data_IF_445936494559
#
_entry.id   IF_445936494559
#
_cell.length_a   1.000
_cell.length_b   1.000
_cell.length_c   1.000
_cell.angle_alpha   90.00
_cell.angle_beta   90.00
_cell.angle_gamma   90.00
#
_symmetry.space_group_name_H-M   'P 1'
#
loop_
_entity.id
_entity.type
_entity.pdbx_description
1 polymer ?
#
# COMPACT_ATOMS: atom_id res chain seq x y z
N UNK A 1 1.93 -20.80 -0.45
CA UNK A 1 3.13 -20.52 -1.06
C UNK A 1 4.13 -21.38 -0.65
N UNK A 2 5.13 -22.11 -1.14
CA UNK A 2 5.58 -22.95 -0.77
C UNK A 2 7.28 -22.16 -0.21
N UNK A 3 7.59 -23.20 0.81
CA UNK A 3 8.89 -22.07 1.26
C UNK A 3 10.08 -21.87 0.49
N UNK A 4 10.84 -20.90 0.70
CA UNK A 4 11.71 -20.73 -0.05
C UNK A 4 11.84 -20.77 -2.04
N UNK A 5 10.15 -20.59 -2.67
CA UNK A 5 9.90 -20.95 -3.51
C UNK A 5 9.59 -18.99 -3.99
N UNK A 6 10.15 -18.32 -5.15
CA UNK A 6 10.31 -17.28 -5.67
C UNK A 6 8.28 -17.14 -6.48
N UNK A 7 7.78 -16.44 -6.45
CA UNK A 7 6.43 -16.15 -7.08
C UNK A 7 6.89 -14.75 -7.57
N UNK A 8 6.78 -14.72 -8.59
CA UNK A 8 6.83 -13.17 -10.04
C UNK A 8 5.35 -12.24 -9.56
N UNK A 9 5.33 -11.27 -9.32
CA UNK A 9 3.99 -11.05 -9.62
C UNK A 9 3.95 -9.33 -10.51
N UNK A 10 2.94 -8.77 -11.40
CA UNK A 10 3.07 -7.89 -12.43
C UNK A 10 1.84 -6.90 -12.07
N UNK A 11 1.85 -6.36 -11.38
CA UNK A 11 0.65 -4.98 -10.84
C UNK A 11 0.66 -3.95 -11.83
N UNK A 12 -0.68 -3.29 -12.52
CA UNK A 12 -0.98 -2.47 -13.10
C UNK A 12 -1.82 -1.70 -12.62
N UNK A 13 -1.39 -0.21 -11.84
CA UNK A 13 -1.48 0.68 -11.53
C UNK A 13 -2.14 1.73 -12.17
N UNK A 14 -3.69 2.48 -12.14
CA UNK A 14 -4.42 3.52 -12.72
C UNK A 14 -4.74 4.25 -11.79
N UNK A 15 -4.47 5.32 -11.93
CA UNK A 15 -5.24 6.51 -10.79
C UNK A 15 -5.47 7.40 -11.16
N UNK A 16 -6.23 8.13 -10.62
CA UNK A 16 -6.63 9.94 -10.51
C UNK A 16 -6.57 10.34 -9.43
N UNK A 17 -6.17 11.54 -9.30
CA UNK A 17 -6.40 12.36 -8.47
C UNK A 17 -6.75 13.81 -8.63
N UNK A 18 -7.29 14.33 -7.94
CA UNK A 18 -8.17 15.89 -7.63
C UNK A 18 -7.63 16.21 -6.86
N UNK A 19 -7.04 17.61 -6.87
CA UNK A 19 -7.08 18.52 -5.79
C UNK A 19 -7.37 19.86 -6.47
N UNK A 20 -8.52 20.50 -5.65
CA UNK A 20 -9.00 22.04 -6.25
C UNK A 20 -9.58 22.26 -7.78
N UNK A 21 -8.72 22.68 -8.58
CA UNK A 21 -9.10 22.05 -10.06
C UNK A 21 -8.09 21.54 -11.13
N UNK A 22 -6.75 21.18 -10.13
CA UNK A 22 -6.03 20.55 -10.33
C UNK A 22 -5.82 19.07 -10.71
N UNK A 23 -6.22 17.83 -11.73
CA UNK A 23 -6.66 16.35 -11.97
C UNK A 23 -5.18 16.35 -12.45
N UNK A 24 -4.89 14.85 -12.17
CA UNK A 24 -3.78 13.97 -12.15
C UNK A 24 -4.05 12.81 -12.56
N UNK A 25 -4.02 12.14 -13.88
CA UNK A 25 -4.06 10.76 -13.93
C UNK A 25 -2.13 10.18 -14.14
N UNK A 26 -2.31 9.22 -13.10
CA UNK A 26 -0.98 8.33 -13.80
C UNK A 26 -1.35 6.74 -14.10
N UNK A 27 -0.30 6.00 -14.86
CA UNK A 27 0.00 4.60 -14.65
C UNK A 27 0.87 4.53 -14.24
N UNK A 28 1.57 3.32 -13.34
CA UNK A 28 2.51 2.46 -12.98
C UNK A 28 2.41 1.17 -13.29
N UNK A 29 3.51 0.38 -13.74
CA UNK A 29 3.52 -0.86 -13.87
C UNK A 29 4.86 -1.21 -13.17
N UNK A 30 4.71 -2.38 -11.78
CA UNK A 30 5.73 -2.91 -11.13
C UNK A 30 6.03 -4.12 -10.99
N UNK A 31 6.83 -5.15 -11.72
CA UNK A 31 6.99 -6.16 -11.29
C UNK A 31 7.74 -6.31 -9.53
N UNK A 32 7.30 -7.72 -8.63
CA UNK A 32 7.72 -7.86 -7.60
C UNK A 32 7.91 -9.32 -7.32
N UNK A 33 9.35 -9.92 -7.21
CA UNK A 33 9.43 -11.33 -6.54
C UNK A 33 8.86 -11.19 -4.83
N UNK A 34 8.06 -12.33 -4.48
CA UNK A 34 7.81 -13.06 -3.24
C UNK A 34 8.32 -14.06 -3.34
N UNK A 35 9.20 -14.40 -2.10
CA UNK A 35 9.87 -15.75 -1.31
C UNK A 35 8.70 -15.77 0.16
N UNK A 36 8.05 -16.98 0.58
CA UNK A 36 7.65 -17.08 1.54
C UNK A 36 9.16 -17.72 2.42
N UNK A 37 9.22 -17.23 3.97
CA UNK A 37 10.35 -17.79 4.08
C UNK A 37 10.11 -18.86 5.19
N UNK A 38 8.50 -18.74 5.34
CA UNK A 38 8.15 -19.75 6.62
C UNK A 38 7.67 -18.72 7.74
N UNK A 39 7.59 -19.44 9.17
CA UNK A 39 6.88 -18.95 10.22
C UNK A 39 8.47 -18.74 11.43
N UNK A 40 7.94 -16.90 11.98
CA UNK A 40 8.72 -16.58 13.03
C UNK A 40 8.32 -17.30 14.18
N UNK A 41 9.15 -18.59 14.89
CA UNK A 41 9.57 -19.22 15.43
C UNK A 41 8.66 -19.39 16.97
N UNK A 42 8.78 -17.43 17.29
CA UNK A 42 9.14 -16.90 18.56
C UNK A 42 7.54 -15.59 17.97
N UNK A 43 7.25 -15.14 17.42
CA UNK A 43 6.13 -14.16 17.09
C UNK A 43 5.26 -14.50 16.10
N UNK A 44 5.34 -15.27 15.88
CA UNK A 44 3.78 -16.01 15.07
C UNK A 44 3.68 -15.55 13.82
N UNK A 45 4.79 -14.71 13.43
CA UNK A 45 4.85 -13.75 12.05
C UNK A 45 5.00 -14.81 10.70
N UNK A 46 4.25 -14.40 9.27
CA UNK A 46 4.53 -15.25 8.49
C UNK A 46 5.81 -14.11 7.83
N UNK A 47 6.92 -14.77 7.39
CA UNK A 47 8.29 -13.55 7.15
C UNK A 47 8.07 -13.91 5.60
N UNK A 48 8.42 -12.75 4.75
CA UNK A 48 8.17 -12.70 3.19
C UNK A 48 9.09 -12.01 2.51
N UNK A 49 10.08 -12.13 1.93
CA UNK A 49 11.07 -11.36 1.24
C UNK A 49 10.66 -11.43 -0.11
N UNK A 50 10.39 -9.58 -0.35
CA UNK A 50 9.79 -9.01 -1.45
C UNK A 50 10.49 -8.34 -2.32
N UNK A 51 10.75 -8.37 -3.24
CA UNK A 51 11.96 -7.72 -4.58
C UNK A 51 11.30 -6.85 -5.05
N UNK A 52 11.26 -5.47 -5.19
CA UNK A 52 11.06 -4.85 -6.93
C UNK A 52 11.68 -5.17 -7.75
N UNK A 53 11.30 -5.70 -8.88
CA UNK A 53 12.43 -6.04 -10.04
C UNK A 53 12.16 -5.02 -11.30
N UNK A 54 11.46 -4.50 -11.10
CA UNK A 54 10.86 -3.36 -12.45
C UNK A 54 9.94 -2.45 -11.59
N UNK A 55 9.92 -1.09 -11.97
CA UNK A 55 9.00 -0.16 -11.42
C UNK A 55 9.03 0.86 -12.77
N UNK A 56 7.62 0.91 -13.19
CA UNK A 56 7.89 1.78 -14.75
C UNK A 56 6.64 2.78 -14.80
N UNK A 57 7.15 4.26 -14.64
CA UNK A 57 6.11 5.42 -14.33
C UNK A 57 5.60 5.56 -16.02
N UNK A 58 4.27 5.13 -16.61
CA UNK A 58 4.11 5.65 -17.97
C UNK A 58 3.65 6.54 -17.92
N UNK A 59 2.60 7.01 -17.52
CA UNK A 59 2.28 8.12 -17.50
C UNK A 59 2.33 9.40 -16.94
N UNK A 60 2.41 10.56 -16.50
CA UNK A 60 2.74 11.58 -15.47
C UNK A 60 2.60 13.04 -16.51
N UNK A 61 1.75 13.91 -15.89
CA UNK A 61 1.17 14.96 -16.91
C UNK A 61 2.30 16.36 -16.28
N UNK A 62 3.16 16.14 -15.60
CA UNK A 62 3.96 17.36 -15.08
C UNK A 62 5.29 17.49 -15.42
N UNK A 63 5.61 18.30 -16.34
CA UNK A 63 7.43 18.45 -16.74
C UNK A 63 8.17 19.27 -15.54
N UNK A 64 7.17 19.98 -14.33
CA UNK A 64 7.89 20.77 -13.18
C UNK A 64 8.50 19.62 -11.99
N UNK A 65 7.95 18.21 -12.31
CA UNK A 65 8.11 17.35 -11.41
C UNK A 65 9.31 15.77 -11.29
N UNK A 66 9.99 16.55 -12.41
CA UNK A 66 11.07 15.39 -12.52
C UNK A 66 12.46 15.08 -11.63
N UNK A 67 12.65 16.44 -10.92
CA UNK A 67 13.51 16.12 -10.31
C UNK A 67 13.09 15.64 -8.33
N UNK A 68 12.16 15.74 -8.26
CA UNK A 68 11.17 15.46 -7.47
C UNK A 68 10.68 13.86 -7.50
N UNK A 69 10.44 13.58 -8.52
CA UNK A 69 10.19 11.91 -8.72
C UNK A 69 11.71 11.48 -8.93
N UNK A 70 12.51 12.25 -9.38
CA UNK A 70 14.22 11.55 -9.32
C UNK A 70 14.64 11.34 -7.82
N UNK A 71 14.41 12.09 -6.86
CA UNK A 71 14.57 11.90 -5.59
C UNK A 71 13.89 11.32 -4.84
N UNK A 72 12.91 10.98 -5.48
CA UNK A 72 11.30 10.24 -4.68
C UNK A 72 11.64 8.79 -4.82
N UNK A 73 12.41 8.49 -6.39
CA UNK A 73 12.61 7.20 -6.62
C UNK A 73 14.15 6.86 -6.17
N UNK A 74 15.01 7.50 -5.96
CA UNK A 74 16.05 7.19 -5.03
C UNK A 74 15.73 6.72 -3.75
N UNK A 75 14.97 7.70 -3.22
CA UNK A 75 14.27 7.32 -1.63
C UNK A 75 13.49 6.10 -1.39
N UNK A 76 12.95 6.04 -2.65
CA UNK A 76 11.95 4.41 -2.50
C UNK A 76 12.86 3.63 -2.44
N UNK A 77 14.46 3.43 -3.66
CA UNK A 77 14.96 2.67 -3.82
C UNK A 77 15.37 1.23 -2.39
N UNK A 78 15.27 2.05 -1.80
CA UNK A 78 16.04 1.47 -0.08
C UNK A 78 15.06 0.80 0.48
N UNK A 79 14.02 0.47 -0.15
CA UNK A 79 12.62 -0.54 -0.03
C UNK A 79 12.59 -1.83 -1.14
N UNK A 80 13.73 -1.13 -2.06
CA UNK A 80 13.73 -2.49 -3.45
C UNK A 80 13.29 -3.58 -3.09
N UNK A 81 14.33 -4.23 -1.80
CA UNK A 81 14.00 -5.14 -1.04
C UNK A 81 13.67 -5.18 0.31
N UNK A 82 12.52 -5.78 0.70
CA UNK A 82 12.17 -5.75 2.33
C UNK A 82 11.65 -7.01 2.52
N UNK A 83 12.79 -7.46 3.71
CA UNK A 83 12.41 -8.62 4.28
C UNK A 83 11.27 -8.10 5.79
N UNK A 84 9.61 -8.54 5.51
CA UNK A 84 8.76 -8.66 6.61
C UNK A 84 7.98 -9.48 7.19
N UNK A 85 7.40 -9.28 8.15
CA UNK A 85 6.81 -9.88 9.26
C UNK A 85 5.36 -9.85 9.42
N UNK A 86 4.54 -10.78 8.80
CA UNK A 86 3.47 -10.11 8.82
C UNK A 86 2.24 -11.23 9.76
N UNK A 87 1.74 -10.40 10.25
CA UNK A 87 1.02 -10.92 11.37
C UNK A 87 -0.61 -11.42 10.69
N UNK A 88 -1.09 -12.61 11.82
CA UNK A 88 -2.52 -12.72 11.81
C UNK A 88 -3.50 -11.83 11.14
N UNK A 89 -3.40 -10.57 11.57
CA UNK A 89 -4.12 -9.59 10.59
C UNK A 89 -3.98 -9.17 9.14
N UNK A 90 -2.76 -9.90 8.40
CA UNK A 90 -2.45 -9.20 7.34
C UNK A 90 -1.47 -8.17 7.45
N UNK A 91 -1.05 -7.71 9.03
CA UNK A 91 -0.36 -6.51 8.81
C UNK A 91 1.36 -6.56 8.64
N UNK A 92 1.63 -5.16 8.19
CA UNK A 92 3.48 -5.91 8.94
C UNK A 92 3.76 -5.44 10.18
N UNK A 93 4.37 -6.40 11.11
CA UNK A 93 4.83 -6.26 12.27
C UNK A 93 6.11 -6.00 12.38
N UNK A 94 6.98 -6.43 11.93
CA UNK A 94 8.60 -6.37 11.81
C UNK A 94 9.13 -6.23 10.35
N UNK A 95 10.02 -5.52 10.43
CA UNK A 95 11.37 -5.46 9.34
C UNK A 95 12.26 -6.06 10.05
N UNK A 96 12.78 -7.39 9.16
CA UNK A 96 13.71 -7.95 9.55
C UNK A 96 15.44 -7.63 8.71
N UNK A 97 15.21 -6.51 7.85
CA UNK A 97 16.19 -6.11 6.85
C UNK A 97 16.70 -4.61 6.71
N UNK A 98 16.35 -4.43 8.06
CA UNK A 98 16.65 -2.65 8.62
C UNK A 98 17.55 -2.23 8.36
N UNK A 99 18.55 -3.13 9.32
CA UNK A 99 20.13 -2.77 9.17
C UNK A 99 20.46 -2.39 7.42
N UNK A 100 20.21 -3.21 6.44
CA UNK A 100 20.19 -3.21 5.44
C UNK A 100 19.69 -2.13 4.62
N UNK A 101 18.68 -1.17 4.55
CA UNK A 101 17.66 -0.37 4.76
C UNK A 101 18.01 0.78 5.21
N UNK A 102 18.85 0.84 5.88
CA UNK A 102 19.68 1.50 6.93
C UNK A 102 20.95 2.54 6.42
N UNK A 103 22.12 1.14 5.59
CA UNK A 103 23.01 1.44 4.92
C UNK A 103 23.00 1.98 3.37
N UNK A 104 21.59 1.33 2.73
CA UNK A 104 21.26 2.15 1.65
C UNK A 104 20.82 3.60 1.85
N UNK A 105 20.37 3.61 2.54
CA UNK A 105 20.09 5.00 3.48
C UNK A 105 21.12 6.02 2.91
N UNK A 106 22.31 5.36 3.67
CA UNK A 106 23.61 6.32 3.91
C UNK A 106 24.17 6.81 2.46
N UNK A 107 23.84 5.87 1.24
CA UNK A 107 24.49 6.65 -0.17
C UNK A 107 23.12 7.23 -0.57
N UNK A 108 22.25 6.76 -0.23
CA UNK A 108 21.37 8.23 -0.73
C UNK A 108 21.03 9.03 -0.28
N UNK A 109 21.80 9.33 1.27
CA UNK A 109 21.81 10.55 1.65
C UNK A 109 22.60 11.39 1.02
N UNK A 110 23.98 11.06 0.73
CA UNK A 110 25.27 11.63 0.25
C UNK A 110 25.23 12.12 -0.86
N UNK A 111 24.29 11.61 -2.30
CA UNK A 111 23.46 11.45 -3.61
C UNK A 111 23.01 13.11 -3.17
N UNK A 112 21.51 12.77 -2.58
CA UNK A 112 20.59 14.19 -2.09
C UNK A 112 21.51 15.40 -1.92
N UNK A 113 22.01 15.06 -0.68
CA UNK A 113 23.22 16.44 0.04
C UNK A 113 24.12 17.02 -1.65
N UNK A 114 24.53 15.86 -2.08
CA UNK A 114 25.47 16.43 -3.27
C UNK A 114 24.57 16.89 -4.79
N UNK A 115 23.53 16.33 -4.81
CA UNK A 115 22.64 16.71 -5.99
C UNK A 115 21.41 17.70 -5.54
N UNK A 116 20.92 17.75 -4.55
CA UNK A 116 20.12 18.61 -3.95
C UNK A 116 20.18 19.54 -2.91
N UNK A 117 21.18 20.08 -2.17
CA UNK A 117 21.76 20.14 -0.83
C UNK A 117 20.51 21.25 -0.38
N UNK A 118 19.64 21.84 -1.19
CA UNK A 118 18.91 23.21 -0.47
C UNK A 118 17.17 22.61 -0.45
N UNK A 119 17.06 22.11 -1.46
CA UNK A 119 15.66 20.60 -1.34
C UNK A 119 15.98 19.62 -0.71
N UNK A 120 16.59 19.27 -0.60
CA UNK A 120 16.58 17.69 0.30
C UNK A 120 17.12 18.04 1.84
N UNK A 121 17.32 18.78 1.98
CA UNK A 121 17.40 19.06 3.99
C UNK A 121 16.26 18.43 4.58
N UNK A 122 14.61 18.66 4.55
CA UNK A 122 13.91 18.41 5.11
C UNK A 122 13.77 17.06 4.92
N UNK A 123 13.76 16.78 3.96
CA UNK A 123 13.31 15.43 3.38
C UNK A 123 14.55 14.53 3.87
N UNK A 124 15.61 14.57 4.07
CA UNK A 124 16.51 13.70 4.66
C UNK A 124 15.90 13.53 6.36
N UNK A 125 15.80 15.43 6.59
CA UNK A 125 15.25 15.34 8.23
C UNK A 125 14.17 14.47 8.51
N UNK A 126 13.21 13.91 7.92
CA UNK A 126 11.82 13.56 8.15
C UNK A 126 12.79 12.05 7.75
N UNK A 127 13.61 11.67 6.76
CA UNK A 127 13.42 10.40 6.62
C UNK A 127 14.17 9.68 7.30
N UNK A 128 15.38 10.55 7.85
CA UNK A 128 16.37 10.29 9.40
C UNK A 128 15.27 9.16 10.56
N UNK A 129 14.58 10.78 10.59
CA UNK A 129 13.47 10.29 12.13
C UNK A 129 12.82 9.26 11.50
N UNK A 130 11.83 8.99 10.33
CA UNK A 130 10.99 7.53 10.04
C UNK A 130 12.08 6.09 10.29
N UNK A 131 13.20 6.45 9.71
CA UNK A 131 14.04 5.24 9.75
C UNK A 131 14.68 4.74 11.53
N UNK A 132 14.52 6.42 12.36
CA UNK A 132 14.67 6.14 13.74
C UNK A 132 13.84 4.76 14.45
N UNK A 133 12.61 5.18 13.93
CA UNK A 133 11.17 3.95 14.82
C UNK A 133 10.73 3.08 13.40
N UNK A 134 10.83 2.44 13.96
CA UNK A 134 10.74 0.98 13.27
C UNK A 134 9.11 1.19 12.87
N UNK A 135 8.06 1.48 13.53
CA UNK A 135 6.78 1.64 13.71
C UNK A 135 6.33 2.99 13.12
N UNK A 136 7.12 3.80 12.49
CA UNK A 136 7.01 4.81 11.50
C UNK A 136 7.21 4.28 10.49
N UNK A 137 8.77 3.58 10.01
CA UNK A 137 8.71 3.01 9.20
C UNK A 137 7.63 2.01 8.42
N UNK A 138 7.65 1.19 9.58
CA UNK A 138 6.09 0.34 9.26
C UNK A 138 4.99 0.99 8.50
N UNK A 139 4.53 1.98 9.04
CA UNK A 139 3.28 3.16 8.88
C UNK A 139 3.37 3.40 7.63
N UNK A 140 4.79 3.87 6.57
CA UNK A 140 5.21 4.57 5.87
C UNK A 140 5.00 3.37 4.60
N UNK A 141 5.96 2.14 4.87
CA UNK A 141 5.94 1.01 3.84
C UNK A 141 4.49 0.34 3.86
N UNK A 142 3.64 0.14 4.52
CA UNK A 142 2.51 -0.51 4.78
C UNK A 142 1.36 0.12 3.28
N UNK A 143 1.64 1.17 3.12
CA UNK A 143 0.86 2.15 1.85
C UNK A 143 1.92 1.61 0.46
N UNK A 144 2.89 1.00 0.35
CA UNK A 144 3.40 0.69 -1.04
C UNK A 144 2.36 -0.41 -1.70
N UNK A 145 2.17 0.41 -2.82
CA UNK A 145 1.00 -0.22 -3.65
C UNK A 145 0.67 -1.48 -3.42
N UNK A 146 1.71 -2.18 -4.13
CA UNK A 146 1.98 -4.15 -3.96
C UNK A 146 2.01 -4.41 -2.31
N UNK A 147 2.17 -3.94 -1.69
CA UNK A 147 2.18 -4.48 -0.27
C UNK A 147 0.69 -4.25 0.82
N UNK A 148 0.18 -2.95 0.10
CA UNK A 148 -0.88 -2.57 0.52
C UNK A 148 -2.51 -3.50 0.04
N UNK A 149 -1.87 -3.72 -1.20
CA UNK A 149 -2.92 -4.92 -1.86
C UNK A 149 -2.75 -6.41 -1.22
N UNK A 150 -1.50 -6.37 -1.69
CA UNK A 150 -1.11 -8.20 -1.68
C UNK A 150 -1.24 -8.35 -0.05
N UNK A 151 -1.10 -8.13 0.96
CA UNK A 151 -1.67 -8.07 2.01
C UNK A 151 -2.61 -7.82 2.59
N UNK A 152 -3.22 -6.95 1.86
CA UNK A 152 -5.27 -6.52 2.23
C UNK A 152 -6.24 -7.70 2.94
N UNK A 153 -6.08 -8.50 2.40
CA UNK A 153 -7.05 -9.34 3.23
C UNK A 153 -6.24 -10.40 3.64
N UNK A 154 -4.73 -10.47 3.76
CA UNK A 154 -4.33 -11.41 4.49
C UNK A 154 -4.62 -11.62 6.03
N UNK A 155 -4.73 -13.03 6.08
CA UNK A 155 -5.53 -13.68 7.95
C UNK A 155 -6.79 -13.01 7.60
N UNK A 156 -7.87 -12.63 6.60
CA UNK A 156 -9.07 -12.34 7.13
C UNK A 156 -9.94 -13.56 6.38
N UNK A 157 -9.06 -14.79 5.86
CA UNK A 157 -10.31 -15.53 5.35
C UNK A 157 -12.02 -15.64 6.29
N UNK A 158 -12.56 -16.00 5.39
CA UNK A 158 -14.09 -15.86 5.76
C UNK A 158 -14.21 -17.39 6.43
N UNK A 159 -14.61 -17.37 7.74
CA UNK A 159 -15.07 -18.14 8.53
C UNK A 159 -15.40 -19.69 8.26
N UNK A 160 -16.26 -19.17 7.63
CA UNK A 160 -17.25 -20.45 6.91
C UNK A 160 -18.06 -20.13 5.70
N UNK A 161 -18.30 -21.31 4.81
CA UNK A 161 -19.09 -20.76 3.63
C UNK A 161 -19.85 -20.48 3.83
N UNK A 162 -20.58 -19.31 2.57
CA UNK A 162 -21.93 -18.44 2.69
C UNK A 162 -21.88 -17.41 4.29
N UNK A 163 -20.68 -16.99 5.10
CA UNK A 163 -20.52 -16.42 5.77
C UNK A 163 -19.80 -14.58 6.43
N UNK A 164 -20.60 -13.93 5.65
CA UNK A 164 -20.31 -12.41 5.60
C UNK A 164 -19.40 -12.36 6.54
N UNK A 165 -17.88 -11.81 6.35
CA UNK A 165 -16.83 -11.48 7.85
C UNK A 165 -16.64 -10.16 7.85
N UNK A 166 -17.36 -9.53 8.53
CA UNK A 166 -17.16 -8.32 8.83
C UNK A 166 -15.63 -7.68 10.17
N UNK A 167 -14.90 -7.28 9.16
CA UNK A 167 -13.97 -6.55 9.59
C UNK A 167 -13.80 -5.13 9.75
N UNK A 168 -13.48 -4.87 10.87
CA UNK A 168 -12.97 -3.34 11.37
C UNK A 168 -11.48 -3.04 10.85
N UNK A 169 -10.79 -2.50 9.94
CA UNK A 169 -9.80 -1.58 9.93
C UNK A 169 -9.77 -0.06 9.91
N UNK A 170 -8.18 0.13 10.13
CA UNK A 170 -7.69 1.32 10.28
C UNK A 170 -7.33 1.89 8.62
N UNK A 171 -7.12 2.64 7.91
CA UNK A 171 -6.52 2.94 7.05
C UNK A 171 -5.91 4.85 7.19
N UNK A 172 -5.69 5.01 6.03
CA UNK A 172 -5.34 6.61 6.27
C UNK A 172 -5.77 7.35 4.96
N UNK A 173 -5.81 8.56 5.17
CA UNK A 173 -6.46 9.31 4.25
C UNK A 173 -5.39 9.26 3.12
N UNK A 174 -5.69 10.07 1.81
CA UNK A 174 -5.36 9.75 0.19
C UNK A 174 -4.94 11.13 0.16
N UNK A 175 -4.78 12.01 0.78
CA UNK A 175 -4.32 13.52 0.78
C UNK A 175 -3.54 13.59 1.65
N UNK A 176 -3.16 12.97 2.58
CA UNK A 176 -1.64 13.33 3.30
C UNK A 176 -2.08 14.12 4.51
N UNK A 177 -3.37 14.58 4.96
CA UNK A 177 -4.00 14.97 5.75
C UNK A 177 -3.45 14.26 7.35
N UNK A 178 -3.03 13.22 7.23
CA UNK A 178 -2.93 12.33 8.59
C UNK A 178 -3.91 11.72 9.04
N UNK A 179 -5.11 11.74 8.58
CA UNK A 179 -6.54 10.84 9.18
C UNK A 179 -6.76 9.75 9.34
N UNK A 180 -6.73 9.09 9.86
CA UNK A 180 -6.89 7.95 10.51
C UNK A 180 -8.75 7.50 9.71
N UNK A 181 -8.84 6.63 8.93
CA UNK A 181 -10.41 6.56 8.67
C UNK A 181 -10.82 4.81 8.76
N UNK A 182 -11.52 4.45 10.04
CA UNK A 182 -12.10 3.69 9.80
C UNK A 182 -13.06 3.00 9.06
N UNK A 183 -12.59 1.79 8.45
CA UNK A 183 -13.60 1.20 7.53
C UNK A 183 -14.44 -0.65 8.39
N UNK A 184 -15.26 -0.70 7.45
CA UNK A 184 -16.24 -1.49 7.83
C UNK A 184 -15.58 -2.36 6.33
N UNK A 185 -14.96 -3.58 6.94
CA UNK A 185 -14.73 -4.70 5.76
C UNK A 185 -15.84 -5.68 5.50
N UNK A 186 -16.47 -5.90 4.67
CA UNK A 186 -17.30 -7.09 4.04
C UNK A 186 -16.49 -8.39 3.36
N UNK A 187 -16.13 -9.25 3.65
CA UNK A 187 -15.18 -10.01 3.09
C UNK A 187 -16.42 -11.40 2.74
N UNK A 188 -16.38 -12.16 1.66
CA UNK A 188 -17.24 -13.53 0.65
C UNK A 188 -16.69 -14.46 0.32
N UNK A 189 -16.62 -15.79 0.20
CA UNK A 189 -15.96 -16.47 -0.68
C UNK A 189 -16.78 -17.40 -1.56
N UNK A 190 -16.53 -17.47 -2.61
CA UNK A 190 -16.85 -17.72 -3.84
C UNK A 190 -16.32 -18.92 -4.49
N UNK A 191 -16.85 -20.17 -5.13
CA UNK A 191 -15.61 -21.11 -5.73
C UNK A 191 -15.99 -20.79 -7.07
N UNK A 192 -14.98 -20.93 -7.80
CA UNK A 192 -14.91 -20.99 -9.27
C UNK A 192 -14.96 -22.60 -9.78
N UNK A 193 -15.71 -22.05 -11.28
CA UNK A 193 -15.91 -23.62 -11.91
C UNK A 193 -14.85 -24.46 -12.03
N UNK A 194 -13.35 -23.77 -11.93
CA UNK A 194 -12.13 -24.52 -11.92
C UNK A 194 -11.51 -24.92 -10.22
N UNK A 195 -12.54 -24.59 -9.74
CA UNK A 195 -12.23 -24.76 -8.02
C UNK A 195 -11.48 -23.58 -7.01
N UNK A 196 -10.79 -22.89 -7.94
CA UNK A 196 -10.05 -21.53 -7.53
C UNK A 196 -11.44 -21.15 -6.45
N UNK A 197 -10.76 -20.55 -4.97
CA UNK A 197 -11.32 -19.81 -4.32
C UNK A 197 -11.11 -18.25 -4.70
N UNK A 198 -12.23 -17.76 -4.72
CA UNK A 198 -12.30 -16.21 -5.24
C UNK A 198 -12.76 -15.64 -3.97
N UNK A 199 -12.07 -14.61 -3.32
CA UNK A 199 -12.73 -13.49 -2.46
C UNK A 199 -12.84 -12.35 -2.63
N UNK A 200 -14.12 -12.34 -2.23
CA UNK A 200 -14.51 -10.96 -3.23
C UNK A 200 -14.72 -9.77 -1.40
N UNK A 201 -14.24 -8.44 -1.78
CA UNK A 201 -13.69 -7.28 -0.88
C UNK A 201 -14.94 -6.17 -0.99
N UNK A 202 -15.80 -5.76 0.22
CA UNK A 202 -16.91 -4.61 -0.20
C UNK A 202 -15.87 -3.65 1.26
N UNK A 203 -15.44 -2.69 1.17
CA UNK A 203 -15.19 -1.82 2.01
C UNK A 203 -15.88 -0.28 2.49
N UNK A 204 -16.46 -0.13 3.29
CA UNK A 204 -17.17 1.58 3.34
C UNK A 204 -16.49 1.96 4.92
N UNK A 205 -16.13 3.32 4.85
CA UNK A 205 -15.97 4.17 6.25
C UNK A 205 -16.87 4.41 6.93
N UNK A 206 -17.13 4.02 8.11
CA UNK A 206 -17.73 4.34 9.31
C UNK A 206 -16.99 5.91 9.74
N UNK A 207 -18.70 6.28 9.48
CA UNK A 207 -18.76 7.59 10.18
C UNK A 207 -18.30 8.10 11.44
N UNK A 208 -17.36 8.60 11.67
CA UNK A 208 -16.97 8.74 12.92
C UNK A 208 -16.89 10.41 12.82
N UNK A 209 -17.34 11.56 14.03
CA UNK A 209 -17.38 12.49 13.75
C UNK A 209 -15.87 13.52 14.19
N UNK A 210 -15.12 12.88 15.33
CA UNK A 210 -13.69 13.68 14.81
C UNK A 210 -12.42 13.76 13.79
N UNK A 211 -13.09 12.11 13.13
CA UNK A 211 -12.08 11.98 11.76
C UNK A 211 -13.09 13.20 10.86
N UNK A 212 -14.05 12.95 10.76
CA UNK A 212 -14.62 13.92 9.69
C UNK A 212 -14.83 15.64 10.31
N UNK A 213 -14.38 15.67 11.68
CA UNK A 213 -14.11 17.26 11.70
C UNK A 213 -12.47 17.75 11.02
N UNK A 214 -11.83 16.81 11.32
CA UNK A 214 -10.55 16.47 10.91
C UNK A 214 -10.39 16.64 9.48
N UNK A 215 -11.54 15.99 8.65
CA UNK A 215 -10.95 16.22 7.12
C UNK A 215 -11.90 17.06 6.82
N UNK A 216 -12.64 18.42 7.07
CA UNK A 216 -13.22 19.41 6.63
C UNK A 216 -12.21 20.32 7.59
N UNK A 217 -11.65 20.33 8.02
CA UNK A 217 -10.25 21.52 9.04
C UNK A 217 -9.60 20.98 7.52
N UNK A 218 -8.90 19.99 7.34
CA UNK A 218 -7.83 19.99 6.02
C UNK A 218 -8.21 20.46 4.55
N UNK A 219 -9.60 20.05 4.31
CA UNK A 219 -10.22 20.47 3.18
C UNK A 219 -10.75 21.62 2.92
N UNK A 220 -10.82 22.49 4.66
CA UNK A 220 -11.34 23.99 4.46
C UNK A 220 -12.52 24.14 4.09
N UNK A 221 -13.21 22.68 4.34
CA UNK A 221 -15.08 23.13 4.11
C UNK A 221 -15.62 22.52 5.14
N UNK A 222 -16.55 22.92 6.04
CA UNK A 222 -17.06 22.49 7.05
C UNK A 222 -18.48 21.96 6.49
N UNK A 223 -18.70 21.85 5.20
CA UNK A 223 -20.00 21.14 4.63
C UNK A 223 -19.56 19.81 4.35
N UNK A 224 -18.34 19.93 3.64
CA UNK A 224 -18.30 18.48 3.36
C UNK A 224 -18.59 17.20 4.00
N UNK A 225 -18.87 16.32 2.97
CA UNK A 225 -19.59 14.95 3.47
C UNK A 225 -17.83 13.94 2.94
N UNK A 226 -17.48 13.50 3.62
CA UNK A 226 -16.46 12.46 3.08
C UNK A 226 -16.71 11.18 3.19
N UNK A 227 -16.64 10.64 1.83
CA UNK A 227 -16.74 9.45 1.84
C UNK A 227 -15.38 8.36 1.32
N UNK A 228 -15.40 7.24 1.87
CA UNK A 228 -13.88 6.29 1.27
C UNK A 228 -14.52 4.93 1.45
N UNK A 229 -14.27 4.36 0.11
CA UNK A 229 -15.10 3.02 -0.49
C UNK A 229 -13.54 1.90 -1.05
N UNK A 230 -13.50 0.64 -0.84
CA UNK A 230 -12.47 -0.24 -1.20
C UNK A 230 -13.49 -1.04 -1.42
N UNK A 231 -12.85 -1.46 -2.68
CA UNK A 231 -13.71 -3.04 -3.39
C UNK A 231 -12.22 -3.64 -3.93
N UNK A 232 -12.42 -5.09 -3.51
CA UNK A 232 -11.40 -6.69 -4.07
C UNK A 232 -12.12 -7.16 -4.51
N UNK A 233 -11.20 -7.89 -5.55
CA UNK A 233 -11.19 -9.61 -5.83
C UNK A 233 -10.05 -10.19 -6.00
N UNK A 234 -10.05 -11.38 -4.91
CA UNK A 234 -8.95 -12.35 -5.07
C UNK A 234 -8.86 -13.56 -5.42
N UNK A 235 -8.13 -13.74 -6.51
CA UNK A 235 -8.27 -15.47 -6.86
C UNK A 235 -6.90 -16.84 -6.21
N UNK A 236 -7.11 -17.11 -5.77
CA UNK A 236 -6.22 -17.63 -4.65
C UNK A 236 -6.42 -19.48 -5.62
N UNK A 237 -5.04 -20.17 -5.84
CA UNK A 237 -5.01 -21.65 -5.59
C UNK A 237 -4.24 -21.56 -4.48
N UNK A 238 -4.99 -22.41 -3.55
CA UNK A 238 -4.67 -22.66 -2.12
C UNK A 238 -4.45 -21.63 -1.58
N UNK A 239 -2.84 -21.20 -1.47
CA UNK A 239 -2.55 -20.35 -0.57
C UNK A 239 -1.78 -19.18 -1.77
N UNK A 240 -1.76 -19.45 -2.80
CA UNK A 240 -0.96 -18.53 -3.77
C UNK A 240 -1.81 -17.69 -4.84
N UNK A 241 -1.63 -16.24 -4.34
CA UNK A 241 -2.48 -15.64 -5.02
C UNK A 241 -2.35 -15.67 -6.65
N UNK A 242 -3.40 -16.08 -7.80
CA UNK A 242 -3.52 -15.84 -8.87
C UNK A 242 -3.78 -14.50 -9.66
N UNK A 243 -4.63 -13.87 -8.81
CA UNK A 243 -5.17 -12.41 -9.29
C UNK A 243 -6.02 -11.78 -8.44
N UNK A 244 -5.77 -10.50 -8.42
CA UNK A 244 -6.12 -9.39 -7.62
C UNK A 244 -6.53 -8.45 -8.34
N UNK A 245 -7.56 -7.85 -8.12
CA UNK A 245 -8.19 -6.43 -8.71
C UNK A 245 -8.56 -5.89 -7.75
N UNK A 246 -8.16 -4.94 -7.39
CA UNK A 246 -8.17 -3.58 -6.06
C UNK A 246 -8.57 -2.27 -6.16
N UNK A 247 -9.94 -1.80 -5.57
CA UNK A 247 -9.68 -0.41 -6.15
C UNK A 247 -9.78 0.69 -4.56
N UNK A 248 -9.26 1.40 -4.41
CA UNK A 248 -9.49 2.99 -3.57
C UNK A 248 -10.24 3.85 -4.39
N UNK A 249 -11.25 4.30 -3.42
CA UNK A 249 -11.86 5.61 -3.64
C UNK A 249 -12.10 6.11 -2.57
N UNK A 250 -11.46 7.85 -2.62
CA UNK A 250 -11.95 8.50 -1.59
C UNK A 250 -12.26 10.17 -2.16
N UNK A 251 -13.40 10.77 -1.23
CA UNK A 251 -13.79 11.77 -1.79
C UNK A 251 -14.26 12.81 -0.96
N UNK A 252 -13.52 13.82 -0.80
CA UNK A 252 -13.30 15.19 0.30
C UNK A 252 -14.47 15.95 -0.26
N UNK A 253 -15.46 16.00 -0.65
CA UNK A 253 -16.35 16.83 -1.45
C UNK A 253 -16.20 17.04 -2.99
N UNK A 254 -16.13 18.48 -3.59
CA UNK A 254 -16.37 18.76 -4.89
C UNK A 254 -14.39 18.64 -5.37
N UNK A 255 -13.97 19.25 -4.64
CA UNK A 255 -12.70 19.68 -4.97
C UNK A 255 -11.41 18.49 -4.19
N UNK A 256 -11.75 17.50 -3.93
CA UNK A 256 -10.64 16.69 -3.54
C UNK A 256 -11.17 15.10 -4.22
N UNK A 257 -10.56 14.32 -4.88
CA UNK A 257 -10.90 13.08 -5.11
C UNK A 257 -9.98 12.09 -5.38
N UNK A 258 -9.76 11.27 -5.09
CA UNK A 258 -8.70 10.24 -5.23
C UNK A 258 -9.37 9.07 -5.67
N UNK A 259 -9.28 8.35 -6.78
CA UNK A 259 -9.07 7.10 -6.93
C UNK A 259 -7.65 6.26 -7.69
N UNK A 260 -7.58 5.13 -7.16
CA UNK A 260 -6.34 3.72 -7.34
C UNK A 260 -7.20 2.41 -7.80
N UNK A 261 -7.03 1.94 -9.13
CA UNK A 261 -6.93 0.39 -9.29
C UNK A 261 -6.03 0.09 -9.66
N UNK A 262 -5.78 -1.21 -8.96
CA UNK A 262 -4.40 -2.26 -8.96
C UNK A 262 -5.16 -3.32 -9.34
N UNK A 263 -3.96 -4.14 -10.87
CA UNK A 263 -4.77 -5.33 -11.04
C UNK A 263 -3.03 -6.19 -11.30
N UNK A 264 -3.33 -6.97 -10.19
CA UNK A 264 -1.81 -8.04 -9.78
C UNK A 264 -2.53 -9.21 -10.32
N UNK A 265 -1.23 -9.79 -11.11
CA UNK A 265 -1.45 -11.05 -11.82
C UNK A 265 -0.28 -11.86 -11.29
N UNK A 266 -0.04 -13.53 -10.72
CA UNK A 266 1.37 -13.68 -10.67
C UNK A 266 1.39 -13.90 -12.18
N UNK A 267 3.00 -14.23 -12.23
CA UNK A 267 3.64 -14.52 -14.07
C UNK A 267 3.92 -15.77 -13.82
N UNK A 268 3.55 -16.98 -14.94
CA UNK A 268 4.25 -18.30 -15.12
C UNK A 268 5.42 -18.47 -16.01
#
# INVERSE_FOLDING_TARGET
MEIGKEYIYNTDIIGKTKVHSLESNYKINIKNSIIYKGKDPNLDHHIFEITETEYNLEMYEDPLIVQVTEMTNKICSIYNTLEIGINKSGEIAKIYNGDTIREKWKGIKEWLTNAHPIEAYEIIRAKEYELTNEEMEIKSIRFIHFLYQFFYIFGKEPMEKDVKSYVKREDMDRFGAGVVIPINLLVTEERTPENYSQWNVEGQMIRDDKMIRRLREFAKDNYMHPEYNVKGKYLYDGRILLKSDFTITEQLGEFFYYHCFMDTRLEF
#
